data_IF_014126666237
#
_entry.id   IF_014126666237
#
_cell.length_a   1.000
_cell.length_b   1.000
_cell.length_c   1.000
_cell.angle_alpha   90.00
_cell.angle_beta   90.00
_cell.angle_gamma   90.00
#
_symmetry.space_group_name_H-M   'P 1'
#
loop_
_entity.id
_entity.type
_entity.pdbx_description
1 polymer ?
#
# COMPACT_ATOMS: atom_id res chain seq x y z
N UNK A 1 -16.88 -22.76 -0.57
CA UNK A 1 -16.18 -21.84 0.38
C UNK A 1 -14.70 -22.01 0.79
N UNK A 2 -14.37 -22.88 0.97
CA UNK A 2 -13.07 -23.71 1.40
C UNK A 2 -11.91 -22.99 0.62
N UNK A 3 -12.10 -22.88 -0.32
CA UNK A 3 -11.35 -22.50 -1.83
C UNK A 3 -10.98 -21.54 -2.02
N UNK A 4 -11.35 -20.03 -1.62
CA UNK A 4 -10.85 -19.03 -1.48
C UNK A 4 -10.02 -18.26 0.02
N UNK A 5 -10.05 -19.04 0.94
CA UNK A 5 -9.67 -18.67 1.70
C UNK A 5 -8.06 -18.37 2.01
N UNK A 6 -7.34 -19.24 1.09
CA UNK A 6 -6.02 -19.47 1.20
C UNK A 6 -5.73 -17.35 0.33
N UNK A 7 -6.77 -17.28 -0.41
CA UNK A 7 -6.67 -16.10 -1.49
C UNK A 7 -6.51 -14.76 -0.92
N UNK A 8 -7.43 -14.60 0.40
CA UNK A 8 -7.92 -13.62 1.54
C UNK A 8 -6.62 -13.37 2.46
N UNK A 9 -5.86 -15.32 2.55
CA UNK A 9 -5.19 -14.89 3.54
C UNK A 9 -3.68 -14.17 3.49
N UNK A 10 -3.17 -14.62 1.79
CA UNK A 10 -2.55 -13.96 1.26
C UNK A 10 -2.55 -12.52 1.15
N UNK A 11 -3.70 -11.89 0.31
CA UNK A 11 -3.76 -10.31 0.38
C UNK A 11 -3.55 -9.59 1.37
N UNK A 12 -4.49 -9.95 2.80
CA UNK A 12 -3.74 -9.27 4.15
C UNK A 12 -2.26 -9.63 4.44
N UNK A 13 -2.01 -10.89 4.62
CA UNK A 13 -0.66 -10.42 4.89
C UNK A 13 -0.06 -9.71 3.58
N UNK A 14 0.13 -9.49 2.25
CA UNK A 14 0.61 -8.83 1.68
C UNK A 14 -0.01 -7.29 1.64
N UNK A 15 -1.05 -6.99 2.40
CA UNK A 15 -0.92 -5.50 2.80
C UNK A 15 -0.03 -5.66 3.95
N UNK A 16 0.08 -6.19 4.81
CA UNK A 16 0.66 -5.91 6.57
C UNK A 16 2.13 -5.80 5.88
N UNK A 17 2.63 -6.64 5.27
CA UNK A 17 4.32 -6.60 4.61
C UNK A 17 4.41 -4.71 4.00
N UNK A 18 3.63 -4.58 3.24
CA UNK A 18 3.72 -3.68 2.42
C UNK A 18 3.67 -2.55 3.40
N UNK A 19 2.67 -2.43 4.73
CA UNK A 19 2.39 -1.04 5.96
C UNK A 19 4.09 -1.59 5.88
N UNK A 20 4.58 -2.63 7.03
CA UNK A 20 5.96 -2.74 7.26
C UNK A 20 6.96 -2.36 6.65
N UNK A 21 6.95 -2.43 4.77
CA UNK A 21 7.77 -1.94 4.41
C UNK A 21 7.88 -0.48 4.18
N UNK A 22 6.66 -0.02 4.35
CA UNK A 22 6.61 1.79 3.81
C UNK A 22 6.77 2.61 5.11
N UNK A 23 6.65 1.79 6.53
CA UNK A 23 7.33 2.46 7.14
C UNK A 23 9.12 2.76 7.64
N UNK A 24 10.08 1.43 7.27
CA UNK A 24 10.93 1.14 6.95
C UNK A 24 11.73 2.15 5.95
N UNK A 25 11.13 2.26 4.77
CA UNK A 25 11.19 2.91 3.63
C UNK A 25 11.09 4.22 4.06
N UNK A 26 10.38 5.27 4.96
CA UNK A 26 10.32 6.29 5.58
C UNK A 26 11.50 6.63 6.41
N UNK A 27 11.60 5.50 7.22
CA UNK A 27 12.87 5.15 8.55
C UNK A 27 13.80 6.78 8.66
N UNK A 28 14.81 6.50 7.47
CA UNK A 28 15.62 7.19 7.09
C UNK A 28 15.36 8.81 7.26
N UNK A 29 14.04 9.10 6.36
CA UNK A 29 13.95 10.55 6.49
C UNK A 29 13.18 11.27 7.67
N UNK A 30 12.52 10.42 8.01
CA UNK A 30 11.33 10.90 9.25
C UNK A 30 11.30 10.32 10.52
N UNK A 31 12.67 9.20 10.77
CA UNK A 31 12.70 8.44 12.14
C UNK A 31 11.46 7.62 12.07
N UNK A 32 11.76 6.90 13.39
CA UNK A 32 10.48 5.78 13.86
C UNK A 32 9.49 6.51 15.07
N UNK A 33 9.05 7.83 14.70
CA UNK A 33 8.06 8.10 15.53
C UNK A 33 6.83 7.95 15.68
N UNK A 34 6.00 7.44 16.72
CA UNK A 34 4.56 7.29 16.48
C UNK A 34 3.52 7.95 15.59
N UNK A 35 4.68 9.40 15.17
CA UNK A 35 3.22 10.56 13.87
C UNK A 35 3.44 9.86 13.13
N UNK A 36 4.65 9.06 12.64
CA UNK A 36 5.19 8.70 11.15
C UNK A 36 4.46 7.05 11.12
N UNK A 37 4.25 6.30 11.77
CA UNK A 37 3.54 5.17 11.96
C UNK A 37 2.17 5.35 12.17
N UNK A 38 1.01 6.44 12.95
CA UNK A 38 0.24 6.30 13.27
C UNK A 38 -0.41 7.27 11.44
N UNK A 39 0.54 8.45 10.95
CA UNK A 39 0.46 8.70 9.21
C UNK A 39 0.06 7.11 8.32
N UNK A 40 0.79 6.33 8.45
CA UNK A 40 1.30 5.18 7.68
C UNK A 40 0.16 4.55 7.62
N UNK A 41 -0.87 4.20 8.99
CA UNK A 41 -1.91 3.42 9.17
C UNK A 41 -2.89 4.22 8.92
N UNK A 42 -3.40 5.47 9.14
CA UNK A 42 -4.16 6.24 8.55
C UNK A 42 -4.49 6.47 7.28
N UNK A 43 -2.99 6.27 6.06
CA UNK A 43 -3.29 5.95 4.76
C UNK A 43 -3.52 4.77 4.38
N UNK A 44 -3.23 3.85 4.62
CA UNK A 44 -3.38 2.59 4.17
C UNK A 44 -4.78 1.90 4.57
N UNK A 45 -5.37 2.44 5.67
CA UNK A 45 -6.90 2.27 6.12
C UNK A 45 -7.30 3.23 5.39
N UNK A 46 -6.95 4.67 5.20
CA UNK A 46 -8.25 5.41 4.14
C UNK A 46 -8.08 4.55 2.78
N UNK A 47 -6.49 4.28 2.23
CA UNK A 47 -6.45 3.31 1.14
C UNK A 47 -7.80 1.62 0.88
N UNK A 48 -7.71 1.45 2.08
CA UNK A 48 -7.89 0.11 1.93
C UNK A 48 -9.74 0.84 1.83
N UNK A 49 -10.35 1.26 2.39
CA UNK A 49 -11.34 1.71 2.64
C UNK A 49 -12.15 2.16 1.50
N UNK A 50 -11.46 3.59 0.84
CA UNK A 50 -11.38 3.78 -0.69
C UNK A 50 -11.82 2.49 -1.57
N UNK A 51 -11.06 1.50 -1.84
CA UNK A 51 -10.31 0.77 -2.22
C UNK A 51 -12.41 -0.84 -1.94
N UNK A 52 -12.53 -0.81 -1.10
CA UNK A 52 -13.72 -1.53 -0.71
C UNK A 52 -15.10 -0.56 -1.28
N UNK A 53 -14.94 0.41 -1.45
CA UNK A 53 -15.87 1.36 -1.68
C UNK A 53 -15.90 0.94 -3.09
N UNK A 54 -15.40 1.60 -3.40
CA UNK A 54 -14.95 1.15 -5.46
C UNK A 54 -15.33 0.00 -5.53
N UNK A 55 -14.39 -1.17 -5.23
CA UNK A 55 -14.32 -2.15 -5.53
C UNK A 55 -16.22 -3.13 -5.23
N UNK A 56 -16.47 -2.53 -3.91
CA UNK A 56 -17.79 -3.08 -3.98
C UNK A 56 -18.94 -2.29 -4.87
N UNK A 57 -18.88 -1.27 -5.90
CA UNK A 57 -19.47 -0.49 -6.15
C UNK A 57 -19.17 -1.18 -7.76
N UNK A 58 -18.26 -1.92 -8.32
CA UNK A 58 -17.52 -2.56 -9.26
C UNK A 58 -18.07 -3.80 -9.61
N UNK A 59 -18.05 -4.31 -8.56
CA UNK A 59 -18.08 -6.11 -8.27
C UNK A 59 -20.21 -6.30 -8.28
N UNK A 60 -21.13 -4.98 -8.05
CA UNK A 60 -22.47 -4.96 -8.34
C UNK A 60 -22.66 -5.99 -9.65
N UNK A 61 -21.82 -5.65 -10.64
CA UNK A 61 -21.76 -6.15 -11.57
C UNK A 61 -21.27 -7.44 -11.75
N UNK A 62 -21.69 -8.26 -12.99
CA UNK A 62 -20.88 -9.47 -13.19
C UNK A 62 -20.26 -9.76 -13.79
N UNK A 63 -18.89 -9.30 -13.27
CA UNK A 63 -17.52 -9.39 -13.81
C UNK A 63 -17.03 -10.62 -13.80
N UNK A 64 -16.22 -10.47 -15.04
CA UNK A 64 -15.41 -12.03 -15.46
C UNK A 64 -14.35 -11.89 -14.29
N UNK A 65 -14.13 -13.04 -14.07
CA UNK A 65 -12.89 -13.42 -13.22
C UNK A 65 -11.34 -12.45 -13.29
N UNK A 66 -11.10 -12.46 -14.93
CA UNK A 66 -10.65 -11.91 -15.74
C UNK A 66 -10.04 -10.32 -15.08
N UNK A 67 -10.86 -9.61 -14.60
CA UNK A 67 -10.83 -8.12 -14.12
C UNK A 67 -10.23 -8.09 -13.06
N UNK A 68 -10.88 -8.84 -11.82
CA UNK A 68 -9.68 -9.45 -10.79
C UNK A 68 -8.19 -9.35 -10.81
N UNK A 69 -7.83 -10.62 -11.62
CA UNK A 69 -6.81 -10.59 -11.84
C UNK A 69 -5.64 -9.51 -12.63
N UNK A 70 -6.65 -8.66 -13.29
CA UNK A 70 -5.78 -7.42 -13.87
C UNK A 70 -5.90 -6.14 -12.92
N UNK A 71 -6.64 -6.38 -12.10
CA UNK A 71 -6.67 -5.08 -10.59
C UNK A 71 -5.49 -5.92 -9.93
N UNK A 72 -5.02 -7.67 -9.19
CA UNK A 72 -4.26 -7.44 -8.51
C UNK A 72 -2.84 -7.27 -9.07
N UNK A 73 -2.66 -7.47 -10.94
CA UNK A 73 -1.78 -7.28 -11.28
C UNK A 73 -0.97 -5.44 -11.66
N UNK A 74 -2.17 -5.02 -11.78
CA UNK A 74 -2.00 -3.24 -11.68
C UNK A 74 -1.36 -3.15 -10.05
N UNK A 75 -2.18 -3.76 -9.26
CA UNK A 75 -1.26 -3.39 -7.84
C UNK A 75 -0.19 -4.09 -7.41
N UNK A 76 -0.16 -5.37 -7.87
CA UNK A 76 1.43 -5.91 -7.64
C UNK A 76 3.07 -4.97 -8.63
N UNK A 77 2.16 -4.46 -9.55
CA UNK A 77 3.33 -3.22 -10.68
C UNK A 77 3.20 -1.99 -9.39
N UNK A 78 2.45 -1.66 -8.88
CA UNK A 78 2.60 -0.40 -8.48
C UNK A 78 3.41 -0.53 -7.40
N UNK A 79 3.38 -2.00 -6.03
CA UNK A 79 4.26 -1.83 -4.99
C UNK A 79 5.59 -2.34 -5.48
N UNK A 80 5.66 -2.77 -6.64
CA UNK A 80 7.15 -2.98 -7.57
C UNK A 80 7.73 -1.55 -7.45
N UNK A 81 7.16 -0.64 -7.78
CA UNK A 81 7.35 0.70 -8.09
C UNK A 81 7.77 1.27 -7.13
N UNK A 82 7.29 1.10 -5.65
CA UNK A 82 7.11 1.89 -4.28
C UNK A 82 9.21 2.01 -4.04
N UNK A 83 9.98 1.26 -4.15
CA UNK A 83 11.33 1.45 -3.92
C UNK A 83 12.25 2.59 -4.66
N UNK A 84 11.33 2.55 -6.00
CA UNK A 84 11.57 4.22 -7.09
C UNK A 84 11.19 4.99 -6.46
N UNK A 85 10.11 4.96 -6.13
CA UNK A 85 9.56 6.34 -5.57
C UNK A 85 10.61 6.92 -4.19
N UNK A 86 11.09 6.10 -3.33
CA UNK A 86 11.59 6.11 -1.79
C UNK A 86 13.15 7.04 -2.54
N UNK A 87 13.80 6.41 -3.43
CA UNK A 87 14.77 7.02 -4.16
C UNK A 87 14.51 8.40 -4.45
N UNK A 88 13.82 8.78 -5.12
CA UNK A 88 13.56 10.03 -5.71
C UNK A 88 13.00 10.82 -4.45
N UNK A 89 12.48 10.51 -3.36
CA UNK A 89 12.23 11.42 -2.61
C UNK A 89 13.02 11.50 -1.76
N UNK A 90 14.02 10.68 -1.28
CA UNK A 90 15.48 10.59 -0.67
C UNK A 90 16.36 12.03 -1.41
N UNK A 91 16.10 11.76 -2.31
CA UNK A 91 16.73 13.15 -3.01
C UNK A 91 16.52 14.34 -2.98
N UNK A 92 14.93 14.56 -2.94
CA UNK A 92 14.45 15.76 -3.20
C UNK A 92 14.49 16.36 -1.52
N UNK A 93 14.42 15.30 0.13
CA UNK A 93 14.47 15.76 1.11
C UNK A 93 15.78 16.09 1.49
N UNK A 94 16.45 15.62 0.40
CA UNK A 94 18.68 16.03 1.05
C UNK A 94 18.38 17.51 0.59
N UNK A 95 17.69 17.90 -0.38
CA UNK A 95 18.25 19.17 -1.54
C UNK A 95 17.29 20.15 -0.53
N UNK A 96 16.00 19.67 -0.05
CA UNK A 96 14.56 20.27 0.93
C UNK A 96 15.41 21.08 1.94
N UNK A 97 16.26 20.09 2.87
CA UNK A 97 17.10 20.19 4.22
C UNK A 97 15.34 19.73 5.27
N UNK A 98 14.65 19.05 4.87
CA UNK A 98 13.54 18.44 5.59
C UNK A 98 13.68 17.69 6.73
N UNK A 99 14.87 17.79 7.37
CA UNK A 99 15.08 17.25 8.91
C UNK A 99 13.76 17.25 9.80
N UNK A 100 12.82 16.72 9.90
CA UNK A 100 12.29 16.50 10.94
C UNK A 100 13.09 16.15 12.43
N UNK A 101 13.76 16.74 12.95
CA UNK A 101 14.28 16.56 14.31
C UNK A 101 13.42 16.06 15.42
#
# INVERSE_FOLDING_TARGET
MKKYIPLILVEGATVMAVELCGAKLLSPLYGGSLFVWAAILAVTLGALAFGYYYGGVLSSKPLPQQKLFTVVMIAAICIALMPFWQVMLCHISVILNLKWQ
#
